data_IF_410831194921
#
_entry.id   IF_410831194921
#
_cell.length_a   1.000
_cell.length_b   1.000
_cell.length_c   1.000
_cell.angle_alpha   90.00
_cell.angle_beta   90.00
_cell.angle_gamma   90.00
#
_symmetry.space_group_name_H-M   'P 1'
#
loop_
_entity.id
_entity.type
_entity.pdbx_description
1 polymer ?
#
# COMPACT_ATOMS: atom_id res chain seq x y z
N UNK A 1 -20.96 -44.29 -45.44
CA UNK A 1 -19.40 -43.99 -44.71
C UNK A 1 -19.28 -43.66 -43.45
N UNK A 2 -18.69 -44.12 -42.28
CA UNK A 2 -18.57 -43.81 -41.29
C UNK A 2 -17.58 -43.14 -40.80
N UNK A 3 -17.47 -41.57 -40.74
CA UNK A 3 -15.99 -41.09 -40.13
C UNK A 3 -16.53 -41.40 -38.80
N UNK A 4 -14.88 -41.96 -37.95
CA UNK A 4 -14.58 -42.23 -36.63
C UNK A 4 -13.94 -40.85 -36.58
N UNK A 5 -14.67 -39.88 -34.94
CA UNK A 5 -14.26 -39.34 -33.92
C UNK A 5 -12.99 -39.56 -33.54
N UNK A 6 -11.72 -39.48 -33.31
CA UNK A 6 -11.07 -39.56 -32.54
C UNK A 6 -10.89 -38.39 -31.45
N UNK A 7 -11.23 -38.86 -30.35
CA UNK A 7 -11.36 -37.93 -29.18
C UNK A 7 -9.91 -37.55 -28.76
N UNK A 8 -8.95 -37.17 -29.03
CA UNK A 8 -7.94 -36.83 -28.03
C UNK A 8 -8.01 -36.01 -26.79
N UNK A 9 -7.84 -37.66 -25.57
CA UNK A 9 -7.48 -37.19 -24.13
C UNK A 9 -6.36 -35.98 -24.03
N UNK A 10 -6.43 -34.96 -23.65
CA UNK A 10 -5.72 -34.01 -23.60
C UNK A 10 -5.16 -33.91 -22.23
N UNK A 11 -4.03 -34.95 -21.78
CA UNK A 11 -3.66 -34.94 -20.46
C UNK A 11 -3.27 -33.62 -19.44
N UNK A 12 -3.74 -33.71 -18.49
CA UNK A 12 -3.92 -32.13 -17.79
C UNK A 12 -2.62 -32.62 -17.11
N UNK A 13 -1.21 -32.39 -17.59
CA UNK A 13 -0.38 -32.25 -16.79
C UNK A 13 -0.96 -31.40 -15.20
N UNK A 14 -0.96 -31.98 -14.04
CA UNK A 14 -0.96 -30.87 -12.58
C UNK A 14 0.39 -30.60 -12.70
N UNK A 15 0.61 -29.65 -12.99
CA UNK A 15 1.81 -29.01 -12.50
C UNK A 15 1.79 -28.83 -10.88
N UNK A 16 3.11 -29.90 -9.98
CA UNK A 16 2.91 -30.01 -8.80
C UNK A 16 3.94 -28.76 -8.22
N UNK A 17 2.77 -27.87 -7.52
CA UNK A 17 3.70 -26.52 -6.71
C UNK A 17 4.51 -26.98 -5.91
N UNK A 18 5.93 -26.66 -6.20
CA UNK A 18 6.71 -27.31 -4.93
C UNK A 18 6.69 -26.49 -3.75
N UNK A 19 6.26 -27.36 -2.77
CA UNK A 19 6.09 -27.15 -1.59
C UNK A 19 6.94 -26.22 -0.80
N UNK A 20 7.15 -25.00 -0.59
CA UNK A 20 8.42 -24.34 -0.33
C UNK A 20 8.36 -24.71 1.40
N UNK A 21 9.03 -25.39 1.66
CA UNK A 21 9.16 -25.45 3.57
C UNK A 21 9.94 -23.91 3.52
N UNK A 22 8.86 -24.15 4.56
CA UNK A 22 9.21 -22.69 5.31
C UNK A 22 9.99 -23.09 6.37
N UNK A 23 11.33 -22.73 5.97
CA UNK A 23 12.80 -22.98 6.63
C UNK A 23 13.33 -21.74 7.86
N UNK A 24 12.45 -22.42 8.63
CA UNK A 24 12.52 -21.35 9.88
C UNK A 24 14.31 -20.69 9.54
N UNK A 25 14.88 -20.13 8.78
CA UNK A 25 16.01 -19.85 9.23
C UNK A 25 16.31 -19.12 10.88
N UNK A 26 16.76 -19.99 11.65
CA UNK A 26 17.40 -19.50 13.09
C UNK A 26 17.42 -17.67 13.43
N UNK A 27 16.81 -17.40 13.81
CA UNK A 27 16.80 -15.69 13.56
C UNK A 27 18.11 -15.54 14.36
N UNK A 28 19.49 -15.13 13.34
CA UNK A 28 20.59 -14.22 13.91
C UNK A 28 19.71 -12.83 14.44
N UNK A 29 19.48 -12.98 15.62
CA UNK A 29 19.16 -12.14 16.86
C UNK A 29 20.36 -11.12 16.34
N UNK A 30 20.64 -10.33 15.78
CA UNK A 30 21.38 -9.37 15.33
C UNK A 30 20.79 -8.05 16.27
N UNK A 31 21.85 -8.64 18.09
CA UNK A 31 21.41 -7.29 18.59
C UNK A 31 21.89 -6.01 18.17
N UNK A 32 21.88 -4.95 18.13
CA UNK A 32 21.63 -4.27 17.79
C UNK A 32 21.14 -2.80 18.67
N UNK A 33 22.19 -3.08 19.37
CA UNK A 33 22.16 -2.19 20.92
C UNK A 33 20.89 -2.40 21.68
N UNK A 34 20.38 -4.14 22.18
CA UNK A 34 19.13 -4.35 23.21
C UNK A 34 18.07 -4.52 22.55
N UNK A 35 18.15 -3.98 21.44
CA UNK A 35 16.23 -3.71 21.02
C UNK A 35 16.44 -4.88 20.20
N UNK A 36 14.75 -5.62 20.33
CA UNK A 36 14.93 -6.65 19.95
C UNK A 36 14.30 -5.93 18.33
N UNK A 37 14.16 -6.45 17.31
CA UNK A 37 13.87 -5.96 15.75
C UNK A 37 12.70 -7.01 16.15
N UNK A 38 11.53 -6.29 16.40
CA UNK A 38 9.72 -7.32 16.04
C UNK A 38 9.82 -7.07 14.60
N UNK A 39 10.13 -6.44 13.64
CA UNK A 39 9.47 -6.49 12.58
C UNK A 39 11.12 -5.88 11.66
N UNK A 40 10.84 -6.80 10.34
CA UNK A 40 11.73 -6.82 9.30
C UNK A 40 11.11 -5.87 8.37
N UNK A 41 12.12 -4.74 8.65
CA UNK A 41 11.54 -3.65 7.91
C UNK A 41 12.40 -3.87 6.55
N UNK A 42 13.22 -4.17 6.23
CA UNK A 42 13.39 -4.48 4.84
C UNK A 42 12.56 -5.08 4.32
N UNK A 43 12.24 -6.50 4.57
CA UNK A 43 11.15 -7.37 4.08
C UNK A 43 9.85 -6.40 3.62
N UNK A 44 9.65 -5.73 4.75
CA UNK A 44 8.02 -4.61 4.26
C UNK A 44 8.51 -3.91 3.16
N UNK A 45 9.50 -3.01 3.03
CA UNK A 45 9.64 -2.27 2.17
C UNK A 45 10.00 -3.07 0.68
N UNK A 46 10.51 -4.36 0.57
CA UNK A 46 10.05 -5.08 -0.33
C UNK A 46 8.72 -5.46 -0.49
N UNK A 47 8.19 -5.74 -0.03
CA UNK A 47 6.72 -5.91 -0.23
C UNK A 47 5.84 -4.80 -0.33
N UNK A 48 5.80 -3.21 -0.27
CA UNK A 48 5.58 -2.22 -0.96
C UNK A 48 6.06 -1.96 -1.96
N UNK A 49 7.56 -2.08 -2.37
CA UNK A 49 7.95 -2.23 -3.34
C UNK A 49 7.34 -3.03 -5.11
N UNK A 50 6.84 -4.09 -4.52
CA UNK A 50 5.81 -5.20 -5.12
C UNK A 50 4.36 -4.70 -5.49
N UNK A 51 3.96 -4.30 -4.34
CA UNK A 51 2.62 -3.71 -4.19
C UNK A 51 2.19 -2.14 -5.53
N UNK A 52 3.40 -1.64 -5.41
CA UNK A 52 3.59 -0.30 -6.00
C UNK A 52 3.28 -1.08 -7.92
N UNK A 53 4.05 -1.92 -8.04
CA UNK A 53 3.75 -2.33 -9.68
C UNK A 53 2.45 -2.72 -9.77
N UNK A 54 1.79 -3.43 -8.79
CA UNK A 54 0.21 -3.91 -8.64
C UNK A 54 -0.63 -3.57 -8.67
N UNK A 55 -0.30 -2.23 -8.02
CA UNK A 55 -1.63 -0.93 -7.76
C UNK A 55 -2.51 -0.78 -8.69
N UNK A 56 -3.61 -1.10 -8.86
CA UNK A 56 -4.39 -0.84 -10.05
C UNK A 56 -4.94 0.87 -9.42
N UNK A 57 -5.68 1.76 -10.04
CA UNK A 57 -6.56 3.24 -10.36
C UNK A 57 -7.11 3.07 -9.50
N UNK A 58 -7.86 1.71 -9.32
CA UNK A 58 -9.37 1.90 -8.40
C UNK A 58 -9.21 0.40 -7.78
N UNK A 59 -9.62 0.28 -6.82
CA UNK A 59 -9.69 -1.08 -6.03
C UNK A 59 -10.88 -0.96 -4.92
N UNK A 60 -11.57 -1.69 -5.31
CA UNK A 60 -13.20 -1.29 -4.51
C UNK A 60 -12.84 -1.70 -2.78
N UNK A 61 -11.49 -2.70 -2.75
CA UNK A 61 -11.54 -3.19 -1.14
C UNK A 61 -10.58 -1.78 -0.90
N UNK A 62 -9.41 -1.51 -1.28
CA UNK A 62 -8.81 -0.49 -1.06
C UNK A 62 -9.73 1.03 -0.43
N UNK A 63 -10.76 1.23 -1.86
CA UNK A 63 -11.65 2.50 -1.56
C UNK A 63 -12.36 2.25 -0.56
N UNK A 64 -13.39 1.15 0.01
CA UNK A 64 -13.70 0.79 0.60
C UNK A 64 -12.81 0.89 2.39
N UNK A 65 -11.94 0.38 2.59
CA UNK A 65 -11.03 1.13 3.61
C UNK A 65 -10.75 2.32 4.18
N UNK A 66 -10.33 3.05 2.65
CA UNK A 66 -9.75 4.51 3.00
C UNK A 66 -11.38 5.03 3.52
N UNK A 67 -12.53 4.72 2.59
CA UNK A 67 -14.07 5.35 3.57
C UNK A 67 -14.09 5.42 4.76
N UNK A 68 -13.75 3.87 5.47
CA UNK A 68 -14.38 3.86 6.54
C UNK A 68 -13.02 4.45 7.22
N UNK A 69 -12.02 4.30 7.02
CA UNK A 69 -10.89 5.17 7.49
C UNK A 69 -11.03 6.74 7.52
N UNK A 70 -11.62 7.26 6.60
CA UNK A 70 -11.77 9.13 6.59
C UNK A 70 -12.97 9.33 7.33
N UNK A 71 -14.00 8.41 7.74
CA UNK A 71 -15.31 8.34 7.91
C UNK A 71 -15.61 8.98 9.97
N UNK A 72 -14.21 8.83 10.07
CA UNK A 72 -14.18 8.71 11.56
C UNK A 72 -13.74 10.60 11.65
N UNK A 73 -13.09 10.86 10.70
CA UNK A 73 -13.13 12.80 10.51
C UNK A 73 -14.25 13.30 10.91
N UNK A 74 -15.37 12.60 10.63
CA UNK A 74 -16.88 13.08 10.19
C UNK A 74 -17.01 13.23 12.24
N UNK A 75 -16.40 12.62 12.54
CA UNK A 75 -16.88 12.13 14.34
C UNK A 75 -16.42 13.55 15.26
N UNK A 76 -15.55 14.17 14.61
CA UNK A 76 -14.25 15.08 14.72
C UNK A 76 -14.89 16.54 14.53
N UNK A 77 -14.99 17.33 16.01
CA UNK A 77 -15.60 18.55 15.96
C UNK A 77 -14.34 19.54 15.35
N UNK A 78 -12.89 19.40 15.32
CA UNK A 78 -11.88 20.51 14.58
C UNK A 78 -11.55 19.78 13.37
N UNK A 79 -11.35 21.47 12.62
CA UNK A 79 -10.74 21.22 11.08
C UNK A 79 -9.13 20.58 11.34
N UNK A 80 -8.77 19.54 10.46
CA UNK A 80 -7.21 19.51 10.76
C UNK A 80 -6.78 19.90 9.21
N UNK A 81 -6.29 21.26 8.82
CA UNK A 81 -6.03 21.65 7.97
C UNK A 81 -4.48 20.90 7.00
N UNK A 82 -3.87 20.58 7.63
CA UNK A 82 -2.87 19.75 7.78
C UNK A 82 -2.88 18.25 8.64
N UNK A 83 -3.07 17.27 7.38
CA UNK A 83 -2.83 16.04 7.83
C UNK A 83 -1.34 15.05 7.12
N UNK A 84 -1.01 14.08 8.19
CA UNK A 84 0.09 13.19 7.31
C UNK A 84 -0.51 11.78 7.47
N UNK A 85 -0.47 11.29 6.20
CA UNK A 85 -1.10 9.65 5.89
C UNK A 85 0.11 8.70 6.07
N UNK A 86 0.25 8.02 6.61
CA UNK A 86 1.15 6.82 6.60
C UNK A 86 1.07 5.60 5.70
N UNK A 87 1.54 5.18 4.65
CA UNK A 87 1.08 4.22 4.17
C UNK A 87 0.06 4.17 3.54
N UNK A 88 -0.60 3.56 2.82
CA UNK A 88 -1.89 3.29 2.19
C UNK A 88 -1.80 3.62 0.79
N UNK A 89 -2.98 4.03 -0.07
CA UNK A 89 -3.25 4.70 -1.22
C UNK A 89 -3.88 5.63 -1.52
N UNK A 90 -2.47 6.62 -2.09
CA UNK A 90 -3.02 7.93 -2.04
C UNK A 90 -4.17 8.45 -3.16
N UNK A 91 -4.29 7.65 -3.73
CA UNK A 91 -5.33 7.38 -4.84
C UNK A 91 -6.89 7.57 -4.09
N UNK A 92 -6.82 6.60 -3.32
CA UNK A 92 -8.10 6.00 -2.80
C UNK A 92 -8.61 7.13 -1.86
N UNK A 93 -7.68 7.36 -0.57
CA UNK A 93 -7.44 8.56 0.40
C UNK A 93 -7.46 9.67 -0.11
N UNK A 94 -7.31 9.90 -1.51
CA UNK A 94 -8.16 11.57 -1.89
C UNK A 94 -9.23 11.73 -2.61
N UNK A 95 -9.68 10.81 -3.08
CA UNK A 95 -11.13 10.35 -3.37
C UNK A 95 -12.03 9.91 -2.95
N UNK A 96 -11.92 9.13 -1.20
CA UNK A 96 -12.97 9.57 -0.47
C UNK A 96 -12.35 10.30 0.78
N UNK A 97 -11.42 11.42 0.74
CA UNK A 97 -11.58 12.72 1.26
C UNK A 97 -12.71 13.72 1.58
N UNK A 98 -13.31 14.07 0.46
CA UNK A 98 -14.51 14.59 -0.11
C UNK A 98 -14.47 15.65 0.83
N UNK A 99 -13.57 16.73 1.03
CA UNK A 99 -13.63 17.86 2.16
C UNK A 99 -13.85 17.02 3.50
N UNK A 100 -13.80 16.22 3.90
CA UNK A 100 -14.00 15.04 5.44
C UNK A 100 -12.61 16.10 6.08
N UNK A 101 -13.21 16.68 7.92
CA UNK A 101 -12.02 16.95 8.13
C UNK A 101 -11.22 18.36 7.77
N UNK A 102 -11.83 18.77 6.73
CA UNK A 102 -11.20 20.40 6.82
C UNK A 102 -9.82 20.44 6.24
N UNK A 103 -9.12 19.28 5.38
CA UNK A 103 -7.75 18.84 5.57
C UNK A 103 -7.40 19.71 4.09
N UNK A 104 -6.97 20.83 4.21
CA UNK A 104 -6.08 21.66 3.24
C UNK A 104 -4.82 21.26 2.35
N UNK A 105 -3.72 20.07 3.18
CA UNK A 105 -2.83 19.85 2.83
C UNK A 105 -2.75 18.30 3.20
N UNK A 106 -2.72 17.32 2.45
CA UNK A 106 -2.43 16.19 2.93
C UNK A 106 -0.72 15.88 2.33
N UNK A 107 -0.36 15.14 3.59
CA UNK A 107 1.32 14.67 3.29
C UNK A 107 1.14 13.29 3.10
N UNK A 108 1.31 12.56 2.25
CA UNK A 108 1.36 10.87 2.15
C UNK A 108 3.07 10.68 2.35
N UNK A 109 3.31 9.41 3.07
CA UNK A 109 4.76 9.04 3.12
C UNK A 109 4.65 7.02 3.66
N UNK A 110 5.35 6.58 2.49
CA UNK A 110 5.79 5.76 2.05
C UNK A 110 7.03 5.24 2.59
N UNK A 111 7.56 4.12 3.52
CA UNK A 111 9.07 3.32 2.90
C UNK A 111 9.36 3.01 1.48
N UNK A 112 8.48 3.00 1.02
CA UNK A 112 9.03 2.62 -0.62
C UNK A 112 9.09 3.63 -1.70
N UNK A 113 9.78 3.82 -2.27
CA UNK A 113 10.24 5.17 -3.36
C UNK A 113 9.21 4.55 -4.45
N UNK A 114 9.42 3.42 -4.89
CA UNK A 114 8.47 2.62 -5.86
C UNK A 114 6.79 3.14 -5.47
N UNK A 115 6.64 2.76 -4.49
CA UNK A 115 5.17 3.43 -4.07
C UNK A 115 5.00 4.99 -4.14
N UNK A 116 5.69 5.90 -3.62
CA UNK A 116 5.82 7.48 -3.48
C UNK A 116 5.69 7.56 -5.31
N UNK A 117 7.03 7.16 -6.19
CA UNK A 117 6.92 7.50 -7.29
C UNK A 117 5.50 7.46 -7.94
N UNK A 118 4.78 6.59 -7.68
CA UNK A 118 3.47 5.67 -8.59
C UNK A 118 2.16 6.87 -8.03
N UNK A 119 2.59 7.22 -6.95
CA UNK A 119 1.75 8.14 -6.43
C UNK A 119 1.38 9.34 -7.33
N UNK A 120 2.71 9.62 -6.82
CA UNK A 120 3.54 10.91 -8.03
C UNK A 120 2.54 10.93 -9.55
N UNK A 121 2.78 9.99 -9.93
CA UNK A 121 2.11 9.76 -11.43
C UNK A 121 0.71 10.07 -11.66
N UNK A 122 0.30 9.32 -10.39
CA UNK A 122 -1.04 9.73 -10.81
C UNK A 122 -2.04 10.54 -10.09
N UNK A 123 -1.17 11.70 -9.90
CA UNK A 123 -1.78 12.90 -9.28
C UNK A 123 -1.33 13.83 -10.04
N UNK A 124 -1.11 13.93 -11.03
CA UNK A 124 -0.71 14.69 -12.28
C UNK A 124 -1.85 14.84 -12.86
N UNK A 125 -3.16 14.81 -12.88
CA UNK A 125 -4.32 13.91 -13.55
C UNK A 125 -6.38 14.84 -12.99
N UNK A 126 -5.52 15.22 -11.28
CA UNK A 126 -7.08 16.15 -11.43
C UNK A 126 -6.34 17.52 -10.24
N UNK A 127 -7.01 18.59 -10.92
CA UNK A 127 -6.66 20.01 -10.17
C UNK A 127 -7.82 19.89 -8.74
N UNK A 128 -8.76 18.94 -8.61
CA UNK A 128 -10.03 19.15 -7.42
C UNK A 128 -9.46 18.62 -6.49
N UNK A 129 -8.71 18.84 -4.98
CA UNK A 129 -8.80 18.33 -3.58
C UNK A 129 -7.72 19.10 -2.81
N UNK A 130 -7.17 18.53 -1.42
CA UNK A 130 -6.08 19.03 -1.15
C UNK A 130 -4.85 18.91 -1.71
N UNK A 131 -3.82 20.19 -1.75
CA UNK A 131 -2.55 19.83 -1.61
C UNK A 131 -1.89 19.38 -1.12
N UNK A 132 -1.31 17.65 -2.37
CA UNK A 132 -0.58 16.76 -2.26
C UNK A 132 0.86 16.82 -2.09
N UNK A 133 1.78 16.31 -1.16
CA UNK A 133 3.10 15.96 -0.54
C UNK A 133 3.45 14.46 -0.88
N UNK A 134 4.53 14.54 -1.05
CA UNK A 134 4.67 12.61 -0.98
C UNK A 134 5.93 13.18 -0.46
N UNK A 135 6.20 11.93 0.39
CA UNK A 135 7.51 12.11 1.03
C UNK A 135 7.87 10.32 1.07
N UNK A 136 9.09 9.95 0.78
CA UNK A 136 9.94 8.69 0.96
C UNK A 136 10.19 8.62 2.93
N UNK A 137 9.89 8.08 3.21
CA UNK A 137 10.40 8.04 4.83
C UNK A 137 10.10 6.74 5.57
N UNK A 138 10.50 6.59 6.57
CA UNK A 138 10.34 5.69 7.89
C UNK A 138 9.30 5.78 8.64
N UNK A 139 8.44 5.45 8.86
CA UNK A 139 7.21 5.90 9.86
C UNK A 139 7.66 5.45 11.39
N UNK A 140 9.03 4.72 11.77
CA UNK A 140 9.39 5.09 13.09
C UNK A 140 10.62 6.09 12.95
N UNK A 141 10.73 6.44 11.95
CA UNK A 141 11.70 7.90 12.10
C UNK A 141 10.80 8.91 11.11
N UNK A 142 10.09 9.95 11.80
CA UNK A 142 9.04 10.73 11.00
C UNK A 142 10.10 11.61 10.47
N UNK A 143 10.39 12.15 9.89
CA UNK A 143 11.10 13.38 8.65
C UNK A 143 10.36 14.29 9.18
N UNK A 144 9.75 14.88 10.05
CA UNK A 144 8.97 16.02 10.29
C UNK A 144 9.02 16.32 11.53
N UNK A 145 9.35 17.78 11.71
CA UNK A 145 9.31 18.37 13.03
C UNK A 145 8.33 18.44 13.73
N UNK A 146 8.21 18.42 14.96
CA UNK A 146 7.29 18.39 15.67
C UNK A 146 6.89 20.07 16.22
N UNK A 147 5.73 20.39 16.19
CA UNK A 147 5.15 21.85 16.37
C UNK A 147 5.14 21.84 17.88
#
# INVERSE_FOLDING_TARGET
VAARRLLLLRHRRHHLVPNHHFSSSSADEVLDGGRVKIFDRDLKRRHRDRAAWAMRETDPLVDAVADNLLDRLEDCRKAFPSALCLGGSAGAVRRSLRGRGGIEKLTMMDMSVDMVNKWRELESATDDGPEMNFIVGDEEYLPIKEK
#
